data_IF_938409344903
#
_entry.id   IF_938409344903
#
_cell.length_a   1.000
_cell.length_b   1.000
_cell.length_c   1.000
_cell.angle_alpha   90.00
_cell.angle_beta   90.00
_cell.angle_gamma   90.00
#
_symmetry.space_group_name_H-M   'P 1'
#
loop_
_entity.id
_entity.type
_entity.pdbx_description
1 polymer ?
#
# COMPACT_ATOMS: atom_id res chain seq x y z
N UNK A 1 49.74 15.35 -14.66
CA UNK A 1 48.70 15.56 -13.99
C UNK A 1 47.38 14.86 -14.14
N UNK A 2 46.64 14.85 -13.17
CA UNK A 2 45.32 13.98 -12.93
C UNK A 2 44.30 14.94 -12.11
N UNK A 3 42.80 15.40 -12.93
CA UNK A 3 42.19 16.51 -11.92
C UNK A 3 42.68 17.34 -11.36
N UNK A 4 43.84 17.88 -11.91
CA UNK A 4 44.71 19.50 -11.41
C UNK A 4 45.91 19.02 -10.70
N UNK A 5 46.09 17.69 -10.20
CA UNK A 5 47.00 17.17 -9.60
C UNK A 5 48.15 16.86 -10.40
N UNK A 6 49.48 17.58 -9.81
CA UNK A 6 50.54 17.49 -10.44
C UNK A 6 51.66 16.36 -9.60
N UNK A 7 51.63 15.30 -9.81
CA UNK A 7 52.80 14.05 -9.49
C UNK A 7 54.00 14.17 -10.21
N UNK A 8 55.27 14.28 -9.39
CA UNK A 8 56.53 13.57 -10.36
C UNK A 8 56.71 12.39 -10.32
N UNK A 9 57.61 11.73 -11.11
CA UNK A 9 57.95 10.54 -11.49
C UNK A 9 59.15 10.57 -11.21
N UNK A 10 59.72 9.45 -10.62
CA UNK A 10 60.93 9.15 -10.01
C UNK A 10 61.30 7.76 -11.09
N UNK A 11 62.76 7.63 -11.41
CA UNK A 11 63.39 6.37 -12.37
C UNK A 11 63.21 5.52 -11.47
N UNK A 12 62.50 4.44 -11.84
CA UNK A 12 62.63 2.89 -11.34
C UNK A 12 63.81 2.04 -12.05
N UNK A 13 65.11 2.12 -11.29
CA UNK A 13 66.40 0.91 -11.88
C UNK A 13 66.00 -0.10 -11.95
N UNK A 14 65.03 -0.90 -11.43
CA UNK A 14 65.04 -2.31 -11.81
C UNK A 14 64.17 -2.44 -12.93
N UNK A 15 63.49 -1.09 -13.44
CA UNK A 15 61.96 -0.97 -14.39
C UNK A 15 62.83 -0.89 -15.51
N UNK A 16 63.82 0.67 -15.06
CA UNK A 16 64.21 1.43 -16.42
C UNK A 16 63.00 2.70 -16.90
N UNK A 17 62.00 2.55 -15.80
CA UNK A 17 60.86 3.87 -16.02
C UNK A 17 60.87 4.55 -15.53
N UNK A 18 59.91 5.90 -15.61
CA UNK A 18 59.63 6.74 -14.43
C UNK A 18 58.09 6.35 -13.90
N UNK A 19 58.22 6.08 -13.22
CA UNK A 19 56.85 5.42 -12.23
C UNK A 19 56.82 6.74 -10.76
N UNK A 20 55.37 6.31 -10.52
CA UNK A 20 54.80 6.93 -9.15
C UNK A 20 53.84 6.51 -8.89
N UNK A 21 53.24 5.98 -7.45
CA UNK A 21 52.19 5.59 -6.48
C UNK A 21 51.20 6.79 -6.69
N UNK A 22 49.95 6.91 -7.29
CA UNK A 22 48.94 7.75 -7.11
C UNK A 22 48.00 7.51 -6.32
N UNK A 23 47.53 7.89 -5.55
CA UNK A 23 45.93 7.99 -4.95
C UNK A 23 44.78 8.30 -5.84
N UNK A 24 43.52 7.48 -6.66
CA UNK A 24 43.02 7.89 -7.40
C UNK A 24 41.94 9.04 -6.66
N UNK A 25 41.69 9.75 -7.61
CA UNK A 25 40.15 10.76 -7.17
C UNK A 25 39.46 9.99 -6.66
N UNK A 26 38.94 10.96 -5.84
CA UNK A 26 37.50 10.20 -4.71
C UNK A 26 36.26 9.69 -5.79
N UNK A 27 36.41 10.65 -6.61
CA UNK A 27 34.99 10.18 -7.54
C UNK A 27 34.93 9.61 -8.43
N UNK A 28 33.70 8.83 -8.58
CA UNK A 28 33.83 8.05 -10.18
C UNK A 28 34.19 9.00 -11.23
N UNK A 29 34.84 9.01 -12.47
CA UNK A 29 34.71 8.97 -13.52
C UNK A 29 33.90 9.39 -14.43
N UNK A 30 32.48 8.84 -14.01
CA UNK A 30 30.99 8.83 -15.18
C UNK A 30 30.94 9.89 -15.08
N UNK A 31 30.86 11.19 -14.22
CA UNK A 31 30.73 12.28 -14.49
C UNK A 31 31.62 13.12 -14.57
N UNK A 32 32.49 13.12 -15.25
CA UNK A 32 33.52 13.90 -15.14
C UNK A 32 33.38 14.46 -16.54
N UNK A 33 33.32 13.40 -18.01
CA UNK A 33 33.21 14.34 -19.28
C UNK A 33 31.84 12.88 -20.11
N UNK A 34 31.66 13.77 -21.24
CA UNK A 34 31.17 11.85 -22.24
C UNK A 34 32.23 10.89 -22.45
N UNK A 35 32.87 10.90 -22.33
CA UNK A 35 33.87 9.67 -22.10
C UNK A 35 34.07 8.52 -20.98
N UNK A 36 33.88 9.42 -20.14
CA UNK A 36 33.80 8.91 -18.73
C UNK A 36 34.81 8.67 -17.90
N UNK A 37 35.85 9.33 -17.72
CA UNK A 37 37.37 8.84 -17.55
C UNK A 37 37.99 10.61 -16.74
N UNK A 38 38.76 10.37 -16.34
CA UNK A 38 39.66 11.51 -15.96
C UNK A 38 40.82 11.71 -16.97
N UNK A 39 40.85 13.04 -18.02
CA UNK A 39 41.68 13.15 -18.80
C UNK A 39 43.46 13.24 -17.82
N UNK A 40 44.63 12.67 -18.68
CA UNK A 40 46.04 12.26 -17.55
C UNK A 40 46.71 13.25 -18.69
N UNK A 41 46.99 14.42 -18.51
CA UNK A 41 48.74 14.41 -18.61
C UNK A 41 50.00 14.16 -18.34
N UNK A 42 50.92 14.00 -19.45
CA UNK A 42 52.31 13.61 -19.15
C UNK A 42 52.97 14.81 -19.55
N UNK A 43 53.94 15.34 -18.79
CA UNK A 43 55.07 16.23 -19.28
C UNK A 43 56.40 15.83 -18.96
N UNK A 44 57.68 15.55 -20.22
CA UNK A 44 58.64 15.03 -20.12
C UNK A 44 59.41 16.19 -19.99
N UNK A 45 60.71 16.70 -19.48
CA UNK A 45 61.42 18.04 -19.95
C UNK A 45 62.63 17.19 -19.57
N UNK A 46 63.74 17.73 -20.84
CA UNK A 46 65.11 17.05 -20.57
C UNK A 46 66.07 18.47 -19.57
N UNK A 47 67.34 17.77 -19.53
CA UNK A 47 68.11 18.59 -19.15
C UNK A 47 68.39 19.89 -19.64
N UNK A 48 67.99 20.24 -21.21
CA UNK A 48 68.44 21.06 -21.79
C UNK A 48 67.17 21.80 -21.73
N UNK A 49 66.74 21.72 -21.03
CA UNK A 49 64.71 22.37 -20.57
C UNK A 49 64.02 22.45 -21.24
N UNK A 50 64.04 21.70 -23.16
CA UNK A 50 62.91 21.11 -23.92
C UNK A 50 61.65 20.16 -23.20
N UNK A 51 60.63 20.47 -23.67
CA UNK A 51 59.30 20.02 -22.89
C UNK A 51 58.45 19.42 -24.23
N UNK A 52 58.37 17.93 -23.81
CA UNK A 52 57.10 17.35 -24.78
C UNK A 52 55.70 17.25 -23.73
N UNK A 53 54.77 17.31 -23.98
CA UNK A 53 53.29 16.99 -23.45
C UNK A 53 52.72 16.41 -24.61
N UNK A 54 51.86 14.90 -23.97
CA UNK A 54 51.10 14.00 -24.53
C UNK A 54 49.53 14.34 -23.28
N UNK A 55 48.23 14.57 -23.96
CA UNK A 55 47.14 14.41 -23.37
C UNK A 55 46.37 12.94 -23.66
N UNK A 56 45.44 12.90 -23.73
CA UNK A 56 44.26 11.83 -24.10
C UNK A 56 43.53 12.23 -25.39
N UNK A 57 44.39 13.24 -26.24
CA UNK A 57 43.73 13.59 -27.25
C UNK A 57 45.28 13.61 -28.66
N UNK A 58 45.98 12.59 -27.97
CA UNK A 58 47.19 12.35 -28.91
C UNK A 58 46.46 10.94 -29.76
N UNK A 59 47.21 10.78 -30.88
CA UNK A 59 46.59 9.76 -31.44
C UNK A 59 47.24 8.54 -31.51
N UNK A 60 48.20 8.33 -30.49
CA UNK A 60 48.84 7.13 -30.63
C UNK A 60 48.94 6.91 -28.76
N UNK A 61 48.88 7.81 -27.86
CA UNK A 61 48.70 7.44 -26.39
C UNK A 61 47.32 8.00 -25.80
N UNK A 62 46.60 8.73 -26.42
CA UNK A 62 45.79 9.48 -25.64
C UNK A 62 44.67 8.20 -25.12
N UNK A 63 44.79 7.30 -25.70
CA UNK A 63 43.84 5.50 -25.09
C UNK A 63 44.42 5.13 -23.84
N UNK A 64 45.78 5.77 -23.38
CA UNK A 64 46.55 5.04 -22.65
C UNK A 64 46.17 6.37 -21.07
N UNK A 65 45.78 7.23 -21.79
CA UNK A 65 46.03 8.83 -20.85
C UNK A 65 44.31 9.21 -20.64
N UNK A 66 43.62 7.78 -20.43
CA UNK A 66 42.17 7.66 -20.04
C UNK A 66 42.06 7.00 -18.31
N UNK A 67 42.34 7.94 -17.51
CA UNK A 67 42.33 7.14 -15.96
C UNK A 67 40.17 6.57 -16.18
N UNK A 68 40.22 5.80 -15.63
CA UNK A 68 38.55 5.44 -15.26
C UNK A 68 39.03 4.90 -13.98
N UNK A 69 38.03 5.70 -12.51
CA UNK A 69 37.87 5.48 -11.60
C UNK A 69 36.45 5.59 -11.18
N UNK A 70 36.42 4.17 -10.59
CA UNK A 70 34.65 3.41 -10.20
C UNK A 70 34.56 3.62 -9.01
N UNK A 71 33.40 4.20 -8.35
CA UNK A 71 32.96 4.50 -6.79
C UNK A 71 32.43 2.82 -6.50
N UNK A 72 32.26 2.66 -5.27
CA UNK A 72 31.97 1.39 -4.66
C UNK A 72 30.84 1.39 -3.98
N UNK A 73 30.06 2.54 -3.82
CA UNK A 73 28.58 2.83 -3.08
C UNK A 73 27.80 2.75 -3.93
N UNK A 74 26.65 2.13 -3.61
CA UNK A 74 25.26 1.83 -4.26
C UNK A 74 24.31 2.53 -4.25
N UNK A 75 23.56 2.53 -4.86
CA UNK A 75 22.38 3.70 -4.95
C UNK A 75 21.38 3.24 -3.66
N UNK A 76 20.68 4.15 -3.55
CA UNK A 76 19.98 3.79 -2.13
C UNK A 76 18.21 3.72 -2.73
N UNK A 77 17.55 3.31 -2.21
CA UNK A 77 15.99 3.15 -3.15
C UNK A 77 14.91 3.33 -1.91
N UNK A 78 13.99 4.04 -1.82
CA UNK A 78 13.05 4.27 -0.71
C UNK A 78 11.43 4.15 -1.63
N UNK A 79 10.83 3.35 -1.34
CA UNK A 79 9.56 3.22 -1.70
C UNK A 79 8.89 3.88 -0.63
N UNK A 80 7.90 4.98 -1.38
CA UNK A 80 7.05 5.97 -0.95
C UNK A 80 5.49 5.62 -1.35
N UNK A 81 5.01 4.43 -2.08
CA UNK A 81 4.08 4.02 -2.14
C UNK A 81 3.49 2.32 -2.92
N UNK A 82 2.99 1.35 -2.18
CA UNK A 82 2.19 1.80 -1.09
C UNK A 82 3.27 1.33 0.19
N UNK A 83 2.45 1.87 1.21
CA UNK A 83 3.31 1.69 2.96
C UNK A 83 2.99 0.23 3.13
N UNK A 84 4.33 -0.44 4.21
CA UNK A 84 4.25 -1.65 4.26
C UNK A 84 3.08 -1.84 5.19
N UNK A 85 2.19 -3.49 5.24
CA UNK A 85 0.98 -3.49 5.92
C UNK A 85 -0.29 -2.69 5.47
N UNK A 86 0.14 -1.67 4.43
CA UNK A 86 -1.43 -0.81 4.41
C UNK A 86 -2.50 -1.45 3.23
N UNK A 87 -3.76 -1.31 3.67
CA UNK A 87 -4.68 -2.07 2.94
C UNK A 87 -5.06 -0.71 1.58
N UNK A 88 -5.20 -1.62 0.65
CA UNK A 88 -5.18 -0.97 -0.93
C UNK A 88 -7.13 -1.56 -1.49
N UNK A 89 -7.68 -0.31 -1.89
CA UNK A 89 -9.12 -1.23 -2.34
C UNK A 89 -9.00 -0.77 -3.39
N UNK A 90 -8.18 -0.27 -4.21
CA UNK A 90 -7.62 -0.66 -5.58
C UNK A 90 -6.82 -1.67 -5.94
N UNK A 91 -7.08 -2.62 -6.82
CA UNK A 91 -6.52 -3.62 -7.09
C UNK A 91 -5.35 -3.57 -8.50
N UNK A 92 -5.56 -2.07 -9.03
CA UNK A 92 -4.46 -1.41 -9.82
C UNK A 92 -3.81 -0.06 -9.10
N UNK A 93 -3.12 -0.47 -8.09
CA UNK A 93 -2.11 0.61 -6.67
C UNK A 93 -1.37 0.93 -8.15
N UNK A 94 -0.83 2.37 -7.91
CA UNK A 94 0.16 3.01 -8.08
C UNK A 94 1.40 2.86 -7.36
N UNK A 95 2.23 2.01 -7.35
CA UNK A 95 3.14 1.91 -6.77
C UNK A 95 4.38 2.85 -7.07
N UNK A 96 5.06 3.73 -6.22
CA UNK A 96 5.78 4.91 -6.32
C UNK A 96 7.46 4.69 -5.87
N UNK A 97 8.37 4.63 -6.14
CA UNK A 97 9.96 4.85 -5.47
C UNK A 97 10.60 5.72 -5.80
N UNK A 98 11.60 6.40 -5.11
CA UNK A 98 12.90 6.79 -5.65
C UNK A 98 13.79 5.93 -5.50
N UNK A 99 15.20 6.85 -6.39
CA UNK A 99 16.07 5.69 -6.49
C UNK A 99 17.01 6.84 -6.18
N UNK A 100 18.27 6.74 -5.45
CA UNK A 100 19.47 7.80 -5.79
C UNK A 100 20.61 7.43 -5.28
N UNK A 101 21.34 8.41 -6.08
CA UNK A 101 23.14 7.83 -6.14
C UNK A 101 23.82 9.09 -6.25
N UNK A 102 25.16 9.70 -5.36
CA UNK A 102 25.62 10.47 -4.75
C UNK A 102 26.98 10.91 -6.03
N UNK A 103 27.13 10.12 -6.24
CA UNK A 103 28.66 10.01 -7.33
C UNK A 103 28.43 9.54 -8.80
N UNK A 104 27.87 8.56 -9.27
CA UNK A 104 28.53 7.91 -10.70
C UNK A 104 26.77 8.17 -11.17
N UNK A 105 25.52 8.12 -10.19
CA UNK A 105 24.76 8.08 -10.88
C UNK A 105 23.81 6.95 -11.04
N UNK A 106 22.60 7.15 -11.41
CA UNK A 106 21.48 6.04 -10.98
C UNK A 106 21.33 5.46 -12.87
N UNK A 107 21.74 4.27 -13.07
CA UNK A 107 21.64 3.54 -14.11
C UNK A 107 19.92 3.69 -14.65
N UNK A 108 19.10 4.30 -15.06
CA UNK A 108 17.87 4.08 -15.14
C UNK A 108 17.31 2.89 -15.94
N UNK A 109 18.30 2.15 -16.93
CA UNK A 109 18.08 1.20 -17.49
C UNK A 109 18.40 -0.53 -16.38
N UNK A 110 18.90 0.15 -15.53
CA UNK A 110 19.24 -1.19 -14.13
C UNK A 110 17.37 -1.24 -13.32
N UNK A 111 16.72 -0.26 -13.45
CA UNK A 111 15.69 -0.08 -12.20
C UNK A 111 14.61 -0.69 -12.65
N UNK A 112 14.08 -1.35 -11.85
CA UNK A 112 13.16 -2.72 -11.72
C UNK A 112 12.49 -2.93 -10.81
N UNK A 113 11.05 -3.03 -10.67
CA UNK A 113 10.09 -4.09 -9.95
C UNK A 113 9.65 -5.23 -10.29
N UNK A 114 9.29 -6.19 -9.44
CA UNK A 114 8.76 -7.06 -9.08
C UNK A 114 8.03 -7.13 -8.17
N UNK A 115 6.82 -7.82 -8.51
CA UNK A 115 5.37 -8.04 -8.20
C UNK A 115 5.19 -9.55 -7.52
N UNK A 116 5.00 -9.90 -6.26
CA UNK A 116 5.38 -11.32 -5.78
C UNK A 116 6.18 -11.71 -6.21
N UNK A 117 6.14 -13.35 -6.99
CA UNK A 117 6.87 -14.03 -7.79
C UNK A 117 6.90 -13.90 -9.48
N UNK A 118 5.84 -12.49 -9.94
CA UNK A 118 5.99 -12.48 -11.05
C UNK A 118 7.53 -12.24 -11.77
N UNK A 119 7.10 -12.03 -13.16
CA UNK A 119 8.75 -11.12 -14.03
C UNK A 119 8.90 -9.86 -13.51
N UNK A 120 10.43 -9.99 -13.38
CA UNK A 120 11.00 -8.97 -13.78
C UNK A 120 10.39 -7.41 -14.27
N UNK A 121 10.05 -6.73 -13.95
CA UNK A 121 9.28 -5.33 -15.03
C UNK A 121 10.54 -4.12 -14.80
N UNK A 122 10.80 -3.57 -16.75
CA UNK A 122 11.82 -2.86 -15.82
C UNK A 122 11.63 -1.61 -17.78
N UNK A 123 12.48 -0.61 -18.36
CA UNK A 123 12.42 0.15 -19.18
C UNK A 123 10.69 0.82 -19.17
N UNK A 124 10.21 0.96 -20.44
CA UNK A 124 9.19 2.24 -20.56
C UNK A 124 8.07 2.06 -19.58
N UNK A 125 7.81 0.65 -19.26
CA UNK A 125 6.81 0.77 -18.39
C UNK A 125 6.82 0.84 -16.69
N UNK A 126 7.91 1.49 -16.77
CA UNK A 126 8.56 2.49 -15.49
C UNK A 126 8.30 3.91 -16.43
N UNK A 127 7.31 4.84 -15.37
CA UNK A 127 7.88 6.17 -15.66
C UNK A 127 8.47 6.55 -14.70
N UNK A 128 9.69 7.23 -15.48
CA UNK A 128 11.06 7.87 -14.64
C UNK A 128 10.92 8.81 -14.44
N UNK A 129 11.07 10.00 -13.43
CA UNK A 129 11.23 11.25 -13.02
C UNK A 129 12.58 11.65 -12.76
N UNK A 130 13.19 12.31 -14.24
CA UNK A 130 15.00 13.27 -13.23
C UNK A 130 14.66 13.81 -12.00
N UNK A 131 15.01 13.69 -11.12
CA UNK A 131 15.37 13.91 -9.70
C UNK A 131 16.70 14.58 -9.38
N UNK A 132 16.96 15.34 -8.73
CA UNK A 132 18.77 15.99 -7.94
C UNK A 132 18.99 14.51 -7.47
N UNK A 133 20.40 13.79 -8.54
CA UNK A 133 20.59 12.30 -7.69
C UNK A 133 19.69 10.84 -7.98
N UNK A 134 18.94 11.09 -9.32
CA UNK A 134 18.35 10.44 -9.75
C UNK A 134 17.12 10.21 -10.37
N UNK A 135 15.88 9.02 -9.85
CA UNK A 135 14.91 9.36 -10.70
C UNK A 135 13.68 9.17 -9.20
N UNK A 136 12.46 10.02 -9.72
CA UNK A 136 11.30 9.13 -9.01
C UNK A 136 10.74 8.70 -9.81
N UNK A 137 10.40 7.47 -9.74
CA UNK A 137 9.64 5.77 -10.30
C UNK A 137 8.29 5.99 -10.06
N UNK A 138 7.47 5.07 -10.81
CA UNK A 138 6.40 4.76 -10.83
C UNK A 138 5.72 3.80 -11.90
N UNK A 139 5.20 2.86 -11.01
CA UNK A 139 4.19 1.82 -12.25
C UNK A 139 3.11 1.16 -11.56
N UNK A 140 1.83 1.57 -12.79
CA UNK A 140 0.39 1.01 -12.07
C UNK A 140 0.22 -0.43 -13.19
N UNK A 141 0.07 -1.76 -12.09
CA UNK A 141 0.04 -3.08 -13.15
C UNK A 141 -0.82 -2.98 -14.01
N UNK A 142 -0.28 -3.76 -15.13
CA UNK A 142 -1.43 -3.87 -16.53
C UNK A 142 -2.61 -4.65 -15.79
N UNK A 143 -2.14 -6.03 -15.12
CA UNK A 143 -3.16 -7.14 -14.69
C UNK A 143 -3.67 -6.31 -13.46
N UNK A 144 -4.76 -6.61 -13.17
CA UNK A 144 -5.21 -6.73 -11.65
C UNK A 144 -4.99 -7.37 -10.61
N UNK A 145 -4.64 -7.10 -9.21
CA UNK A 145 -3.94 -8.06 -8.63
C UNK A 145 -5.14 -8.69 -7.74
N UNK A 146 -5.10 -9.74 -7.24
CA UNK A 146 -6.34 -10.58 -6.67
C UNK A 146 -6.65 -9.71 -5.13
N UNK A 147 -7.30 -10.26 -4.37
CA UNK A 147 -7.41 -9.53 -3.20
C UNK A 147 -6.60 -10.92 -2.28
N UNK A 148 -5.81 -10.27 -1.42
CA UNK A 148 -5.05 -10.66 -0.09
C UNK A 148 -3.52 -9.74 -0.27
N UNK A 149 -2.66 -11.12 0.38
CA UNK A 149 -1.63 -9.95 0.08
C UNK A 149 -0.15 -10.19 -0.66
N UNK A 150 0.60 -8.91 -1.04
CA UNK A 150 1.45 -8.82 -2.21
C UNK A 150 2.74 -8.00 -1.62
N UNK A 151 3.61 -8.29 -2.62
CA UNK A 151 5.11 -7.88 -2.28
C UNK A 151 5.60 -7.34 -3.27
N UNK A 152 6.34 -6.53 -2.94
CA UNK A 152 6.98 -5.59 -4.23
C UNK A 152 8.28 -5.38 -3.90
N UNK A 153 9.23 -5.85 -4.72
CA UNK A 153 10.72 -5.88 -5.27
C UNK A 153 11.31 -4.82 -5.87
N UNK A 154 12.30 -3.99 -5.61
CA UNK A 154 12.52 -2.49 -6.35
C UNK A 154 13.81 -3.22 -6.09
N UNK A 155 15.13 -2.91 -7.50
CA UNK A 155 15.79 -3.62 -8.34
C UNK A 155 16.67 -2.04 -8.18
N UNK A 156 17.61 -1.66 -8.50
CA UNK A 156 18.27 -0.32 -9.22
C UNK A 156 19.67 -0.52 -9.18
N UNK A 157 20.72 -0.49 -9.91
CA UNK A 157 22.28 -0.43 -9.78
C UNK A 157 22.72 1.67 -10.88
N UNK A 158 23.67 1.45 -9.92
CA UNK A 158 24.75 2.85 -10.58
C UNK A 158 25.20 2.69 -11.98
N UNK A 159 25.71 3.60 -12.56
CA UNK A 159 26.77 3.57 -13.61
C UNK A 159 28.01 3.32 -13.86
N UNK A 160 28.24 2.78 -12.28
CA UNK A 160 29.59 2.03 -11.99
C UNK A 160 29.26 0.48 -11.79
N UNK A 161 28.44 0.25 -11.77
CA UNK A 161 27.57 -1.30 -11.77
C UNK A 161 27.74 -1.77 -10.30
N UNK A 162 27.53 -0.83 -9.26
CA UNK A 162 27.23 -1.43 -8.12
C UNK A 162 25.46 -1.41 -8.12
N UNK A 163 25.33 -2.65 -7.44
CA UNK A 163 23.54 -2.66 -7.05
C UNK A 163 22.93 -2.05 -5.96
N UNK A 164 21.91 -1.75 -6.04
CA UNK A 164 21.18 -1.28 -4.78
C UNK A 164 20.95 -2.72 -3.61
N UNK A 165 21.09 -2.17 -2.35
CA UNK A 165 20.17 -3.17 -1.93
C UNK A 165 18.79 -3.45 -2.25
N UNK A 166 18.36 -4.96 -2.62
CA UNK A 166 16.57 -4.88 -2.89
C UNK A 166 15.78 -4.12 -1.40
N UNK A 167 14.87 -3.11 -2.37
CA UNK A 167 14.16 -3.13 -1.68
C UNK A 167 12.42 -3.55 -1.37
N UNK A 168 11.85 -4.32 -0.72
CA UNK A 168 11.07 -4.96 -0.41
C UNK A 168 9.63 -4.12 0.49
N UNK A 169 8.41 -4.36 0.00
CA UNK A 169 7.05 -3.44 0.69
C UNK A 169 5.79 -4.93 0.60
N UNK A 170 5.37 -5.35 1.76
CA UNK A 170 4.30 -6.40 1.55
C UNK A 170 3.29 -5.88 2.10
N UNK A 171 2.11 -5.18 0.96
CA UNK A 171 0.68 -4.63 1.49
C UNK A 171 -0.59 -5.78 0.81
N UNK A 172 -1.57 -5.30 0.81
CA UNK A 172 -3.05 -5.95 1.22
C UNK A 172 -3.93 -5.25 -0.10
N UNK A 173 -4.13 -5.97 -1.17
CA UNK A 173 -5.49 -5.36 -1.99
C UNK A 173 -6.30 -5.93 -0.74
N UNK A 174 -7.52 -5.17 -0.90
CA UNK A 174 -8.81 -5.35 -0.49
C UNK A 174 -9.83 -4.95 -1.49
N UNK A 175 -10.50 -5.49 -2.07
CA UNK A 175 -11.57 -5.11 -2.83
C UNK A 175 -13.32 -5.44 -2.34
N UNK A 176 -13.55 -6.21 -1.43
CA UNK A 176 -14.45 -6.90 -1.31
C UNK A 176 -14.85 -5.92 0.20
N UNK A 177 -16.44 -5.62 0.60
CA UNK A 177 -17.01 -5.34 1.54
C UNK A 177 -16.88 -6.37 2.78
N UNK A 178 -17.06 -5.93 3.77
CA UNK A 178 -17.13 -7.30 5.04
C UNK A 178 -18.43 -7.68 4.71
N UNK A 179 -18.58 -9.11 5.15
CA UNK A 179 -20.16 -10.19 5.10
C UNK A 179 -20.73 -8.94 6.65
N UNK A 180 -22.25 -8.54 6.81
CA UNK A 180 -23.01 -8.54 7.87
C UNK A 180 -24.31 -9.15 7.90
N UNK A 181 -24.71 -10.37 9.07
CA UNK A 181 -26.07 -11.12 9.03
C UNK A 181 -26.64 -10.48 10.40
N UNK A 182 -27.56 -9.88 10.09
CA UNK A 182 -28.18 -9.80 11.33
C UNK A 182 -29.74 -11.06 11.86
N UNK A 183 -29.12 -11.41 12.86
CA UNK A 183 -30.18 -12.74 13.09
C UNK A 183 -31.04 -12.50 13.91
N UNK A 184 -31.43 -11.19 15.05
CA UNK A 184 -32.51 -10.79 15.28
C UNK A 184 -32.00 -9.56 16.05
N UNK A 185 -33.09 -8.29 16.24
CA UNK A 185 -34.71 -8.95 15.59
C UNK A 185 -34.84 -8.89 14.47
N UNK A 186 -35.81 -9.76 14.14
CA UNK A 186 -36.38 -10.08 12.91
C UNK A 186 -36.89 -8.78 12.25
N UNK A 187 -36.56 -8.35 10.98
CA UNK A 187 -37.16 -7.34 10.19
C UNK A 187 -38.47 -7.30 10.10
N UNK A 188 -39.01 -5.73 10.60
CA UNK A 188 -40.47 -5.56 10.64
C UNK A 188 -41.08 -6.51 11.53
N UNK A 189 -40.71 -6.64 13.17
CA UNK A 189 -40.93 -7.33 13.98
C UNK A 189 -42.46 -6.12 14.69
N UNK A 190 -43.32 -6.64 15.03
CA UNK A 190 -44.01 -5.97 16.23
C UNK A 190 -43.97 -6.75 17.23
N UNK A 191 -43.55 -6.04 18.55
CA UNK A 191 -43.40 -6.46 19.87
C UNK A 191 -44.26 -5.45 20.58
N UNK A 192 -44.58 -6.20 21.69
CA UNK A 192 -45.03 -5.36 23.23
C UNK A 192 -43.65 -4.87 24.28
N UNK A 193 -42.63 -5.26 23.72
CA UNK A 193 -41.29 -5.08 24.26
C UNK A 193 -40.51 -3.85 24.31
N UNK A 194 -40.35 -2.98 24.93
CA UNK A 194 -39.04 -2.32 24.39
C UNK A 194 -37.95 -2.69 24.75
N UNK A 195 -37.57 -3.36 25.37
CA UNK A 195 -35.69 -4.49 25.26
C UNK A 195 -36.01 -5.14 24.34
N UNK A 196 -34.94 -5.14 23.23
CA UNK A 196 -34.39 -5.93 22.37
C UNK A 196 -32.98 -6.11 22.23
N UNK A 197 -32.31 -7.31 21.54
CA UNK A 197 -31.26 -7.56 21.69
C UNK A 197 -30.79 -7.86 19.93
N UNK A 198 -29.77 -6.82 19.29
CA UNK A 198 -29.51 -6.77 18.53
C UNK A 198 -28.60 -8.21 18.69
N UNK A 199 -28.54 -9.13 17.48
CA UNK A 199 -27.60 -9.82 17.11
C UNK A 199 -27.27 -10.39 16.35
N UNK A 200 -25.59 -10.93 15.38
CA UNK A 200 -25.26 -10.91 14.29
C UNK A 200 -24.05 -11.56 14.31
N UNK A 201 -23.46 -11.71 13.21
CA UNK A 201 -22.54 -12.48 12.65
C UNK A 201 -21.75 -11.29 11.09
N UNK A 202 -20.40 -10.86 11.71
CA UNK A 202 -19.61 -10.61 10.32
C UNK A 202 -18.45 -11.19 10.45
N UNK A 203 -17.98 -11.19 9.14
CA UNK A 203 -16.43 -11.77 8.52
C UNK A 203 -15.79 -10.87 7.61
N UNK A 204 -14.85 -10.86 7.27
CA UNK A 204 -13.49 -10.56 6.39
C UNK A 204 -12.72 -11.36 6.24
N UNK A 205 -12.49 -11.85 4.79
CA UNK A 205 -11.50 -13.33 4.56
C UNK A 205 -10.16 -12.64 4.88
N UNK A 206 -9.88 -10.63 4.38
CA UNK A 206 -8.74 -10.54 3.68
C UNK A 206 -8.33 -9.01 4.40
N UNK A 207 -9.31 -8.35 5.21
CA UNK A 207 -9.20 -7.07 6.00
C UNK A 207 -9.74 -7.37 7.24
N UNK A 208 -9.66 -8.48 8.08
CA UNK A 208 -9.82 -8.60 9.10
C UNK A 208 -9.02 -8.08 10.67
N UNK A 209 -9.33 -6.96 12.04
CA UNK A 209 -10.76 -7.26 12.55
C UNK A 209 -11.75 -6.62 11.97
N UNK A 210 -12.96 -6.81 11.70
CA UNK A 210 -14.28 -5.93 11.41
C UNK A 210 -14.51 -5.22 12.47
N UNK A 211 -15.02 -4.60 12.35
CA UNK A 211 -15.37 -3.14 13.64
C UNK A 211 -17.21 -3.27 13.51
N UNK A 212 -18.02 -3.58 14.29
CA UNK A 212 -19.74 -3.33 14.10
C UNK A 212 -19.98 -1.90 14.71
N UNK A 213 -20.78 -1.36 14.44
CA UNK A 213 -21.31 -0.03 15.12
C UNK A 213 -22.88 -0.51 15.09
N UNK A 214 -23.36 0.02 15.84
CA UNK A 214 -25.27 -0.16 16.04
C UNK A 214 -25.37 1.22 16.58
N UNK A 215 -26.65 1.61 15.24
CA UNK A 215 -27.62 2.92 15.53
C UNK A 215 -28.94 2.56 15.77
N UNK A 216 -29.50 3.27 17.05
CA UNK A 216 -30.79 3.60 16.86
C UNK A 216 -31.42 4.81 16.73
N UNK A 217 -32.34 4.55 15.77
CA UNK A 217 -33.26 6.00 15.11
C UNK A 217 -31.85 6.82 14.68
N UNK A 218 -32.22 7.92 15.27
CA UNK A 218 -31.08 9.65 14.76
C UNK A 218 -30.30 9.81 15.71
N UNK A 219 -30.20 8.35 17.19
CA UNK A 219 -28.99 8.63 17.49
C UNK A 219 -27.51 8.52 17.37
N UNK A 220 -26.63 8.05 18.06
CA UNK A 220 -25.29 7.95 18.16
C UNK A 220 -25.23 6.60 17.76
N UNK A 221 -24.31 6.33 16.99
CA UNK A 221 -23.56 5.05 16.57
C UNK A 221 -22.87 4.23 17.90
N UNK A 222 -22.81 3.20 18.29
CA UNK A 222 -21.88 2.77 19.35
C UNK A 222 -20.93 1.57 18.89
N UNK A 223 -20.27 1.57 19.09
CA UNK A 223 -19.40 0.31 18.58
C UNK A 223 -19.46 -1.23 19.66
N UNK A 224 -19.43 -2.01 19.01
CA UNK A 224 -20.29 -3.33 19.67
C UNK A 224 -18.69 -4.21 19.38
N UNK A 225 -18.48 -4.97 20.43
CA UNK A 225 -17.45 -5.75 20.48
C UNK A 225 -18.00 -7.04 19.58
N UNK A 226 -17.02 -7.35 18.91
CA UNK A 226 -17.22 -8.58 17.99
C UNK A 226 -16.36 -9.92 18.28
N UNK A 227 -17.11 -10.97 18.81
CA UNK A 227 -16.43 -11.76 18.81
C UNK A 227 -15.00 -12.96 17.80
N UNK A 228 -14.43 -13.50 18.74
CA UNK A 228 -13.73 -14.28 17.86
C UNK A 228 -13.97 -14.93 16.32
N UNK A 229 -15.09 -15.70 16.56
CA UNK A 229 -15.76 -16.72 15.17
C UNK A 229 -16.69 -15.17 14.99
N UNK A 230 -16.94 -13.83 14.95
CA UNK A 230 -17.63 -13.00 14.07
C UNK A 230 -18.48 -12.67 14.48
N UNK A 231 -19.27 -13.12 15.95
CA UNK A 231 -21.04 -12.94 17.17
C UNK A 231 -20.20 -11.41 17.52
N UNK A 232 -21.76 -10.80 17.58
CA UNK A 232 -21.89 -9.50 18.24
C UNK A 232 -23.06 -9.50 18.30
N UNK A 233 -23.16 -8.74 19.92
CA UNK A 233 -24.79 -8.78 20.44
C UNK A 233 -24.58 -7.38 21.25
N UNK A 234 -25.67 -6.67 21.21
CA UNK A 234 -26.12 -5.59 21.44
C UNK A 234 -27.47 -5.61 22.26
N UNK A 235 -27.79 -4.76 23.11
CA UNK A 235 -29.05 -4.35 24.13
C UNK A 235 -29.32 -3.01 23.33
N UNK A 236 -30.49 -3.27 23.18
CA UNK A 236 -31.26 -1.64 22.67
C UNK A 236 -32.45 -1.16 23.65
N UNK A 237 -32.79 0.05 23.58
CA UNK A 237 -33.95 0.04 24.46
C UNK A 237 -34.88 1.05 23.44
N UNK A 238 -36.10 0.25 22.97
CA UNK A 238 -36.61 1.19 21.88
C UNK A 238 -37.67 2.17 22.45
N UNK A 239 -37.98 2.88 21.81
CA UNK A 239 -39.45 3.46 22.07
C UNK A 239 -40.75 3.33 21.73
N UNK A 240 -42.16 3.02 21.65
CA UNK A 240 -43.31 3.72 21.59
C UNK A 240 -43.26 3.47 20.24
N UNK A 241 -44.09 2.77 19.06
CA UNK A 241 -43.95 3.24 17.71
C UNK A 241 -42.83 2.67 16.64
N UNK A 242 -42.54 3.17 15.76
CA UNK A 242 -41.39 2.85 14.63
C UNK A 242 -39.92 3.10 15.00
N UNK A 243 -38.92 2.31 15.64
CA UNK A 243 -38.19 2.20 15.32
C UNK A 243 -36.95 1.46 14.21
N UNK A 244 -36.01 2.24 14.32
CA UNK A 244 -35.43 1.95 13.02
C UNK A 244 -33.65 1.36 13.85
N UNK A 245 -33.23 0.54 13.28
CA UNK A 245 -32.19 0.17 13.92
C UNK A 245 -30.95 -0.40 13.06
N UNK A 246 -30.12 0.35 12.95
CA UNK A 246 -29.25 0.51 11.64
C UNK A 246 -27.80 -0.29 12.21
N UNK A 247 -27.34 -0.88 11.60
CA UNK A 247 -25.57 -1.57 11.84
C UNK A 247 -24.98 -1.63 10.77
N UNK A 248 -23.85 -1.16 11.01
CA UNK A 248 -22.80 -1.10 10.21
C UNK A 248 -21.00 -1.95 10.21
N UNK A 249 -21.12 -3.16 9.37
CA UNK A 249 -19.81 -3.45 9.31
C UNK A 249 -19.00 -2.61 8.71
N UNK A 250 -17.49 -2.14 9.20
CA UNK A 250 -16.53 -2.10 8.70
C UNK A 250 -15.11 -2.76 9.16
N UNK A 251 -14.64 -3.01 7.84
CA UNK A 251 -13.39 -3.50 7.89
C UNK A 251 -12.32 -3.22 7.83
N UNK A 252 -10.79 -3.61 8.55
CA UNK A 252 -9.65 -2.67 8.12
C UNK A 252 -9.01 -1.75 6.68
N UNK A 253 -9.55 -2.26 5.86
CA UNK A 253 -9.37 -1.51 4.43
C UNK A 253 -9.98 -0.27 4.62
N UNK A 254 -11.24 -0.38 5.45
CA UNK A 254 -12.37 0.95 5.57
C UNK A 254 -13.68 0.74 4.16
N UNK A 255 -14.00 -0.41 3.77
CA UNK A 255 -15.17 -0.51 3.35
C UNK A 255 -16.02 -1.33 4.21
N UNK A 256 -17.88 -1.03 3.99
CA UNK A 256 -18.49 -1.07 4.78
C UNK A 256 -19.63 -2.00 3.85
N UNK A 257 -20.34 -2.65 4.80
CA UNK A 257 -21.64 -3.43 5.13
C UNK A 257 -22.39 -2.60 5.83
N UNK A 258 -23.52 -2.27 5.35
CA UNK A 258 -24.84 -1.65 6.28
C UNK A 258 -26.26 -2.98 6.11
N UNK A 259 -26.82 -2.64 7.70
CA UNK A 259 -27.99 -3.54 7.18
C UNK A 259 -29.17 -2.86 8.48
N UNK A 260 -29.94 -2.23 7.86
CA UNK A 260 -30.97 -1.60 8.56
C UNK A 260 -32.30 -2.77 9.19
N UNK A 261 -33.13 -2.53 9.97
CA UNK A 261 -33.80 -3.41 10.95
C UNK A 261 -35.18 -2.55 11.45
N UNK A 262 -36.14 -2.76 11.02
CA UNK A 262 -37.59 -2.08 11.28
C UNK A 262 -38.29 -2.82 12.52
N UNK A 263 -38.58 -2.54 13.99
CA UNK A 263 -39.12 -2.77 14.87
C UNK A 263 -40.11 -1.77 15.61
N UNK A 264 -41.28 -2.44 15.31
CA UNK A 264 -42.59 -1.39 16.19
C UNK A 264 -42.96 -1.87 17.45
N UNK A 265 -42.90 -0.71 17.99
CA UNK A 265 -42.82 -1.58 19.59
C UNK A 265 -44.95 -1.02 19.78
N UNK A 266 -45.88 -2.04 20.17
CA UNK A 266 -46.87 -1.55 20.40
C UNK A 266 -47.64 -2.00 21.80
N UNK A 267 -47.71 -1.44 22.57
CA UNK A 267 -47.82 -1.36 23.98
C UNK A 267 -49.52 -1.15 24.16
N UNK A 268 -50.08 -0.52 23.50
CA UNK A 268 -51.80 -0.65 23.11
C UNK A 268 -52.27 -2.14 23.24
N UNK A 269 -52.97 -1.72 24.00
CA UNK A 269 -54.12 -2.92 24.54
C UNK A 269 -55.04 -2.92 23.34
N UNK A 270 -55.70 -4.35 22.47
CA UNK A 270 -57.07 -4.43 22.29
C UNK A 270 -58.73 -4.05 23.35
N UNK A 271 -59.18 -2.95 22.36
CA UNK A 271 -60.37 -2.88 22.98
C UNK A 271 -61.64 -4.17 22.59
N UNK A 272 -62.47 -4.59 23.49
CA UNK A 272 -63.45 -5.18 23.55
C UNK A 272 -64.43 -4.46 22.91
N UNK A 273 -65.38 -3.92 21.74
CA UNK A 273 -66.64 -3.40 21.53
C UNK A 273 -67.53 -4.04 22.06
N UNK A 274 -67.72 -4.88 21.75
CA UNK A 274 -69.13 -5.48 22.10
C UNK A 274 -69.05 -7.60 21.86
N UNK A 275 -69.77 -8.09 22.38
CA UNK A 275 -70.12 -9.09 22.60
C UNK A 275 -71.80 -9.38 22.78
N UNK A 276 -71.69 -10.16 21.81
CA UNK A 276 -73.62 -10.84 21.93
C UNK A 276 -73.58 -12.68 21.72
N UNK A 277 -74.30 -12.78 22.64
CA UNK A 277 -74.62 -14.53 22.66
C UNK A 277 -75.99 -15.06 21.63
N UNK A 278 -75.90 -15.29 20.65
CA UNK A 278 -76.99 -15.74 20.04
C UNK A 278 -77.40 -17.53 19.87
N UNK A 279 -78.48 -17.84 19.87
CA UNK A 279 -79.11 -17.39 20.92
C UNK A 279 -79.04 -17.34 22.19
N UNK A 280 -79.44 -16.61 23.16
CA UNK A 280 -79.82 -15.77 24.67
C UNK A 280 -81.45 -15.76 25.26
N UNK A 281 -82.05 -16.21 25.71
CA UNK A 281 -81.69 -17.87 26.05
C UNK A 281 -81.00 -18.88 24.97
N UNK A 282 -80.69 -19.94 25.34
CA UNK A 282 -80.62 -21.17 25.01
C UNK A 282 -80.71 -22.47 25.87
N UNK A 283 -81.67 -23.10 24.80
CA UNK A 283 -82.44 -24.64 25.47
C UNK A 283 -80.92 -25.61 26.33
N UNK A 284 -80.92 -26.29 27.33
CA UNK A 284 -80.19 -27.40 27.59
C UNK A 284 -79.80 -28.20 26.43
N UNK A 285 -78.42 -28.32 26.03
CA UNK A 285 -77.72 -29.56 25.23
C UNK A 285 -77.66 -28.82 23.69
N UNK A 286 -78.38 -27.54 23.44
CA UNK A 286 -78.41 -26.87 22.16
C UNK A 286 -76.59 -25.87 22.13
N UNK A 287 -76.72 -25.32 21.07
CA UNK A 287 -75.36 -24.80 20.86
C UNK A 287 -76.10 -23.30 20.47
N UNK A 288 -74.96 -22.74 20.86
CA UNK A 288 -74.78 -20.52 20.49
C UNK A 288 -73.77 -20.82 20.05
N UNK A 289 -73.60 -19.29 19.05
CA UNK A 289 -72.49 -18.60 18.96
C UNK A 289 -72.20 -17.33 19.41
N UNK A 290 -71.03 -17.33 20.14
CA UNK A 290 -70.53 -15.98 20.80
C UNK A 290 -69.45 -15.16 19.68
N UNK A 291 -70.12 -13.64 19.37
CA UNK A 291 -69.43 -13.30 18.67
C UNK A 291 -68.55 -11.83 19.23
N UNK A 292 -67.58 -11.55 19.81
CA UNK A 292 -66.80 -10.44 19.91
C UNK A 292 -66.23 -9.69 18.77
N UNK A 293 -66.95 -8.49 18.90
CA UNK A 293 -66.14 -7.42 18.36
C UNK A 293 -64.55 -6.74 19.07
N UNK A 294 -63.52 -6.45 18.23
CA UNK A 294 -62.15 -6.34 19.09
C UNK A 294 -61.64 -5.14 17.92
N UNK A 295 -61.19 -4.02 18.64
CA UNK A 295 -60.56 -3.41 18.01
C UNK A 295 -59.21 -2.53 18.28
N UNK A 296 -58.15 -3.03 17.88
CA UNK A 296 -56.77 -2.24 18.08
C UNK A 296 -56.30 -0.89 17.54
#
# INVERSE_FOLDING_TARGET
IINGVTTILTLNSSTGKYEATITAPSKSSYTINDGHYYPVTVKATDVAGNTTTKTDSDTTLGASLKLKVKEKVAPAITITSPTAGSYITNNKPTIKWKVTDADSGVNPATIGITIDSGSKVTGDSITKTAVTGGYECTYTPTTALADGSHTIKIDASDFDGNAATQKTVTFKIDTVPPTLSITAPADKLVTNKTAVTVTGTTNDATSSPVTVTVKLNSGTAETVTVGSDGTFSKALTLVTGTNTITVVAKDSAGKTTTVTRTVTVDTTAPVIKSVTINPNPVDCGKTYVISVEVTD
#
